data_IF_858561467516
#
_entry.id   IF_858561467516
#
_cell.length_a   1.000
_cell.length_b   1.000
_cell.length_c   1.000
_cell.angle_alpha   90.00
_cell.angle_beta   90.00
_cell.angle_gamma   90.00
#
_symmetry.space_group_name_H-M   'P 1'
#
loop_
_entity.id
_entity.type
_entity.pdbx_description
1 polymer ?
#
# COMPACT_ATOMS: atom_id res chain seq x y z
N UNK A 1 1.16 -7.71 -8.65
CA UNK A 1 0.01 -8.80 -8.96
C UNK A 1 0.77 -10.52 -8.18
N UNK A 2 0.01 -11.05 -8.16
CA UNK A 2 0.39 -12.49 -7.49
C UNK A 2 1.20 -12.25 -6.43
N UNK A 3 -0.09 -11.49 -5.09
CA UNK A 3 0.35 -11.16 -3.52
C UNK A 3 0.59 -12.84 -3.16
N UNK A 4 1.42 -12.77 -1.81
CA UNK A 4 1.35 -14.06 -1.04
C UNK A 4 0.15 -14.15 -0.58
N UNK A 5 -0.59 -15.43 -0.15
CA UNK A 5 -1.41 -15.32 0.27
C UNK A 5 -1.29 -15.37 1.68
N UNK A 6 -2.25 -14.95 2.73
CA UNK A 6 -1.75 -14.48 4.07
C UNK A 6 -3.17 -14.77 4.85
N UNK A 7 -4.23 -14.44 4.19
CA UNK A 7 -5.57 -15.04 4.69
C UNK A 7 -5.75 -16.71 4.74
N UNK A 8 -6.53 -17.56 5.74
CA UNK A 8 -6.45 -18.87 5.57
C UNK A 8 -7.69 -19.10 4.37
N UNK A 9 -8.19 -18.28 3.71
CA UNK A 9 -8.76 -18.73 2.51
C UNK A 9 -8.36 -18.74 1.22
N UNK A 10 -5.93 -18.61 1.58
CA UNK A 10 -5.62 -18.26 0.23
C UNK A 10 -5.38 -17.30 -0.44
N UNK A 11 -6.03 -16.08 0.03
CA UNK A 11 -6.16 -14.92 -0.57
C UNK A 11 -5.39 -14.05 0.25
N UNK A 12 -5.49 -12.33 0.08
CA UNK A 12 -5.44 -10.97 1.21
C UNK A 12 -6.51 -10.27 0.55
N UNK A 13 -6.70 -9.54 1.66
CA UNK A 13 -7.10 -8.11 1.51
C UNK A 13 -6.27 -6.82 1.36
N UNK A 14 -5.59 -6.81 0.17
CA UNK A 14 -4.37 -6.00 -0.42
C UNK A 14 -5.21 -4.48 -0.06
N UNK A 15 -3.99 -3.47 0.38
CA UNK A 15 -3.82 -2.09 0.58
C UNK A 15 -2.69 -1.59 0.12
N UNK A 16 -2.54 -0.60 -0.55
CA UNK A 16 -1.07 0.13 -0.62
C UNK A 16 -0.86 1.50 0.10
N UNK A 17 0.23 1.67 0.80
CA UNK A 17 0.10 3.00 1.65
C UNK A 17 1.78 3.56 0.94
N UNK A 18 1.48 4.93 0.35
CA UNK A 18 2.29 5.37 -0.03
C UNK A 18 3.06 6.85 0.51
N UNK A 19 4.48 7.12 0.63
CA UNK A 19 4.79 7.07 2.01
C UNK A 19 5.85 8.44 0.96
N UNK A 20 6.11 9.58 0.87
CA UNK A 20 7.14 10.48 0.26
C UNK A 20 7.22 11.58 0.98
N UNK A 21 8.11 12.70 1.44
CA UNK A 21 8.52 13.97 2.12
C UNK A 21 7.60 13.88 3.65
N UNK A 22 7.64 12.77 4.57
CA UNK A 22 6.56 13.06 5.48
C UNK A 22 5.30 12.80 5.64
N UNK A 23 4.77 12.80 4.19
CA UNK A 23 3.59 12.39 3.82
C UNK A 23 3.35 10.89 3.83
N UNK A 24 2.16 10.39 4.29
CA UNK A 24 1.86 9.04 4.20
C UNK A 24 -0.08 8.95 3.27
N UNK A 25 -0.33 8.36 2.45
CA UNK A 25 -1.82 8.28 1.89
C UNK A 25 -1.93 6.57 1.52
N UNK A 26 -3.09 6.07 1.92
CA UNK A 26 -3.64 4.50 2.01
C UNK A 26 -5.07 4.49 0.84
N UNK A 27 -4.36 3.44 -0.14
CA UNK A 27 -5.87 2.84 -1.30
C UNK A 27 -6.47 2.39 0.04
N UNK A 28 -7.96 2.38 -1.07
CA UNK A 28 -8.73 1.38 -0.42
C UNK A 28 -8.54 0.10 0.13
N UNK A 29 -8.71 -0.76 1.12
CA UNK A 29 -8.44 -2.03 1.05
C UNK A 29 -9.27 -2.93 -0.10
N UNK A 30 -9.13 -4.03 -1.40
CA UNK A 30 -9.65 -4.75 -1.81
C UNK A 30 -9.85 -6.38 -1.49
N UNK A 31 -11.18 -6.56 -1.25
CA UNK A 31 -11.22 -7.76 -0.16
C UNK A 31 -10.63 -8.91 -0.88
N UNK A 32 -10.51 -9.98 -0.66
CA UNK A 32 -10.19 -11.67 -0.83
C UNK A 32 -9.75 -11.75 -2.04
N UNK A 33 -8.39 -11.05 -2.66
CA UNK A 33 -7.79 -10.85 -3.70
C UNK A 33 -6.29 -11.16 -3.76
N UNK A 34 -5.58 -11.35 -4.82
CA UNK A 34 -4.17 -11.78 -5.00
C UNK A 34 -3.73 -10.89 -6.47
N UNK A 35 -5.12 -10.42 -6.98
CA UNK A 35 -4.84 -9.17 -7.88
C UNK A 35 -5.52 -8.26 -8.06
N UNK A 36 -5.24 -7.12 -6.77
CA UNK A 36 -5.62 -5.97 -6.26
C UNK A 36 -5.69 -5.13 -7.92
N UNK A 37 -6.74 -4.31 -7.77
CA UNK A 37 -7.15 -3.17 -9.17
C UNK A 37 -7.65 -2.44 -8.13
N UNK A 38 -6.91 -0.69 -7.69
CA UNK A 38 -7.28 0.07 -6.85
C UNK A 38 -7.65 0.94 -7.67
N UNK A 39 -7.04 1.37 -9.19
CA UNK A 39 -7.82 2.13 -9.62
C UNK A 39 -8.55 4.21 -9.39
N UNK A 40 -6.74 3.83 -8.52
CA UNK A 40 -7.16 5.05 -7.50
C UNK A 40 -6.15 6.11 -7.88
N UNK A 41 -6.18 7.05 -7.60
CA UNK A 41 -5.42 8.57 -7.35
C UNK A 41 -5.38 9.31 -6.12
N UNK A 42 -3.64 8.74 -5.60
CA UNK A 42 -3.19 9.33 -4.21
C UNK A 42 -2.84 10.76 -4.95
N UNK A 43 -3.06 12.13 -4.02
CA UNK A 43 -2.23 13.18 -4.33
C UNK A 43 -1.20 13.60 -3.52
N UNK A 44 -0.09 13.84 -3.24
CA UNK A 44 0.98 14.28 -2.46
C UNK A 44 1.48 15.72 -2.38
N UNK A 45 1.10 16.68 -1.21
CA UNK A 45 1.22 17.94 -1.88
C UNK A 45 2.74 18.65 -1.32
N UNK A 46 3.59 18.41 -2.36
CA UNK A 46 5.25 18.83 -1.39
C UNK A 46 5.00 20.28 -1.49
N UNK A 47 6.08 20.63 -0.76
CA UNK A 47 6.61 21.70 -0.52
C UNK A 47 7.59 22.03 -1.54
N UNK A 48 8.07 23.45 -1.58
CA UNK A 48 9.30 23.97 -3.18
C UNK A 48 10.31 23.60 -1.83
N UNK A 49 11.25 22.72 -2.93
CA UNK A 49 12.44 22.14 -2.64
C UNK A 49 12.39 20.78 -1.39
N UNK A 50 11.16 20.28 -1.37
CA UNK A 50 11.00 19.12 -0.69
C UNK A 50 11.06 17.54 -2.56
N UNK A 51 11.65 18.40 -3.47
CA UNK A 51 11.14 17.55 -4.71
C UNK A 51 12.82 16.92 -5.40
N UNK A 52 13.47 17.75 -4.59
CA UNK A 52 14.98 17.28 -4.60
C UNK A 52 15.58 16.61 -3.54
N UNK A 53 15.52 15.02 -3.87
CA UNK A 53 16.20 14.04 -2.97
C UNK A 53 14.51 13.49 -2.28
N UNK A 54 13.28 14.31 -2.59
CA UNK A 54 12.47 13.10 -2.47
C UNK A 54 12.64 11.72 -2.85
N UNK A 55 12.19 10.73 -1.82
CA UNK A 55 12.32 9.18 -2.00
C UNK A 55 10.53 8.89 -1.77
N UNK A 56 10.12 8.20 -3.29
CA UNK A 56 8.48 8.27 -2.83
C UNK A 56 8.71 6.39 -2.05
N UNK A 57 8.19 5.76 -1.38
CA UNK A 57 7.93 4.73 -0.71
C UNK A 57 6.50 4.19 -0.75
N UNK A 58 6.49 2.78 -1.87
CA UNK A 58 5.11 2.17 -1.83
C UNK A 58 5.19 0.98 -1.11
N UNK A 59 4.29 0.86 -0.40
CA UNK A 59 4.02 -0.41 0.70
C UNK A 59 2.87 -1.07 0.22
N UNK A 60 2.83 -2.49 0.48
CA UNK A 60 1.80 -3.08 0.02
C UNK A 60 1.21 -4.11 1.27
N UNK A 61 0.33 -4.08 1.78
CA UNK A 61 0.22 -4.50 3.15
C UNK A 61 -1.12 -5.26 2.98
N UNK A 62 -1.44 -6.44 3.91
CA UNK A 62 -2.66 -7.14 3.82
C UNK A 62 -3.23 -6.39 5.12
N UNK A 63 -4.69 -6.22 4.70
CA UNK A 63 -5.45 -5.80 6.08
C UNK A 63 -5.97 -6.91 6.61
N UNK A 64 -5.96 -7.05 8.07
CA UNK A 64 -6.61 -8.03 9.15
C UNK A 64 -7.83 -7.36 9.49
N UNK A 65 -8.88 -7.96 9.90
CA UNK A 65 -10.10 -7.79 10.87
C UNK A 65 -9.57 -7.92 11.95
N UNK A 66 -8.63 -8.70 12.67
CA UNK A 66 -8.06 -8.63 14.21
C UNK A 66 -6.58 -8.77 13.93
N UNK A 67 -6.08 -8.28 14.79
CA UNK A 67 -4.42 -8.17 14.60
C UNK A 67 -3.96 -7.24 13.86
N UNK A 68 -2.54 -7.94 13.49
CA UNK A 68 -2.30 -6.41 12.75
C UNK A 68 -1.55 -6.79 11.63
N UNK A 69 -2.01 -5.38 10.63
CA UNK A 69 -1.44 -5.95 9.09
C UNK A 69 -0.54 -6.87 8.73
N UNK A 70 -0.29 -7.76 7.82
CA UNK A 70 0.58 -8.61 7.46
C UNK A 70 1.18 -7.63 5.92
N UNK A 71 2.32 -7.54 6.24
CA UNK A 71 3.54 -6.91 5.07
C UNK A 71 3.36 -7.54 3.46
N UNK A 72 3.35 -7.69 2.75
CA UNK A 72 3.03 -8.26 1.59
C UNK A 72 4.60 -7.72 0.77
N UNK A 73 4.57 -6.53 0.38
CA UNK A 73 6.09 -6.27 -0.39
C UNK A 73 6.58 -5.13 -0.14
N UNK A 74 7.45 -4.10 -0.94
CA UNK A 74 7.75 -2.45 -0.87
C UNK A 74 8.79 -2.31 -1.80
N UNK A 75 8.89 -1.31 -2.52
CA UNK A 75 9.48 -0.84 -3.68
C UNK A 75 9.90 0.69 -3.02
N UNK A 76 10.91 1.27 -3.54
CA UNK A 76 11.35 2.44 -3.30
C UNK A 76 12.06 3.07 -4.23
#
# INVERSE_FOLDING_TARGET
RDLAPRDPSGTSDPFARVSCCGQTLETAVIKKTRFPRWDEVLELELLEGELEGAVLSVEVWDWDLVGKNDFLGRVR
#
